data_IF_103478466137
#
_entry.id   IF_103478466137
#
_cell.length_a   1.000
_cell.length_b   1.000
_cell.length_c   1.000
_cell.angle_alpha   90.00
_cell.angle_beta   90.00
_cell.angle_gamma   90.00
#
_symmetry.space_group_name_H-M   'P 1'
#
loop_
_entity.id
_entity.type
_entity.pdbx_description
1 polymer ?
#
# COMPACT_ATOMS: atom_id res chain seq x y z
N UNK A 1 15.12 37.51 -12.96
CA UNK A 1 13.92 37.66 -13.07
C UNK A 1 13.70 37.05 -11.39
N UNK A 2 12.46 38.44 -10.55
CA UNK A 2 12.23 37.77 -9.58
C UNK A 2 11.65 36.78 -9.36
N UNK A 3 11.74 35.74 -8.35
CA UNK A 3 11.13 34.69 -8.27
C UNK A 3 9.92 35.59 -7.59
N UNK A 4 8.81 35.26 -7.85
CA UNK A 4 7.20 35.35 -6.92
C UNK A 4 7.83 34.65 -5.62
N UNK A 5 7.54 35.06 -4.32
CA UNK A 5 7.74 34.69 -3.67
C UNK A 5 6.37 33.93 -3.57
N UNK A 6 6.30 32.48 -4.11
CA UNK A 6 5.07 31.70 -3.81
C UNK A 6 4.34 31.28 -1.99
N UNK A 7 3.64 31.33 -1.88
CA UNK A 7 3.06 30.76 -0.55
C UNK A 7 3.87 29.48 -0.35
N UNK A 8 4.68 28.48 0.97
CA UNK A 8 4.77 27.45 1.05
C UNK A 8 3.93 26.20 0.19
N UNK A 9 4.28 25.51 -0.53
CA UNK A 9 3.65 24.06 -1.16
C UNK A 9 4.26 23.16 -1.12
N UNK A 10 3.56 21.94 -1.17
CA UNK A 10 3.95 20.52 -1.36
C UNK A 10 4.78 20.87 -2.85
N UNK A 11 3.86 21.36 -3.85
CA UNK A 11 4.44 21.63 -5.42
C UNK A 11 4.81 22.21 -5.32
N UNK A 12 5.45 23.29 -4.82
CA UNK A 12 7.34 24.07 -4.77
C UNK A 12 8.46 23.37 -4.68
N UNK A 13 7.97 21.86 -3.35
CA UNK A 13 9.26 21.26 -3.50
C UNK A 13 9.29 20.43 -4.92
N UNK A 14 8.46 19.40 -5.25
CA UNK A 14 7.53 19.13 -6.58
C UNK A 14 8.72 19.80 -7.85
N UNK A 15 8.43 21.08 -7.91
CA UNK A 15 8.80 22.05 -8.94
C UNK A 15 9.91 21.94 -9.23
N UNK A 16 10.96 22.13 -7.94
CA UNK A 16 12.08 22.07 -7.62
C UNK A 16 12.81 20.92 -7.99
N UNK A 17 12.35 19.71 -7.87
CA UNK A 17 13.18 18.75 -7.83
C UNK A 17 13.41 18.49 -9.78
N UNK A 18 11.30 18.71 -9.91
CA UNK A 18 11.52 18.88 -11.65
C UNK A 18 12.64 19.62 -12.75
N UNK A 19 13.14 20.80 -11.64
CA UNK A 19 13.43 21.89 -12.33
C UNK A 19 15.23 21.55 -12.38
N UNK A 20 15.37 20.68 -10.99
CA UNK A 20 16.61 20.27 -11.08
C UNK A 20 17.22 19.13 -11.72
N UNK A 21 16.33 18.09 -12.13
CA UNK A 21 16.37 17.25 -13.60
C UNK A 21 16.95 18.22 -14.84
N UNK A 22 15.83 18.79 -14.96
CA UNK A 22 16.06 19.45 -16.19
C UNK A 22 17.17 20.55 -16.23
N UNK A 23 17.76 21.26 -15.07
CA UNK A 23 18.85 22.23 -15.44
C UNK A 23 20.62 21.93 -15.17
N UNK A 24 20.25 20.55 -15.25
CA UNK A 24 21.94 19.65 -15.16
C UNK A 24 22.24 19.59 -17.06
N UNK A 25 23.66 19.53 -17.08
CA UNK A 25 23.62 19.14 -18.48
C UNK A 25 23.68 17.41 -18.32
N UNK A 26 24.06 17.05 -17.12
CA UNK A 26 24.29 15.30 -16.93
C UNK A 26 22.84 15.71 -16.08
N UNK A 27 22.01 14.91 -16.05
CA UNK A 27 20.56 14.45 -15.24
C UNK A 27 20.88 13.71 -14.07
N UNK A 28 21.16 14.46 -12.82
CA UNK A 28 20.95 13.69 -11.83
C UNK A 28 19.94 13.10 -10.93
N UNK A 29 19.25 12.13 -10.51
CA UNK A 29 18.04 11.21 -10.27
C UNK A 29 18.11 12.60 -8.71
N UNK A 30 16.15 12.24 -8.64
CA UNK A 30 16.60 13.39 -7.53
C UNK A 30 15.15 12.10 -6.70
N UNK A 31 15.11 12.74 -5.20
CA UNK A 31 14.48 12.09 -4.32
C UNK A 31 13.87 12.89 -3.34
N UNK A 32 12.10 12.39 -3.41
CA UNK A 32 11.63 13.64 -2.41
C UNK A 32 11.84 12.16 -1.09
N UNK A 33 11.75 12.51 -0.11
CA UNK A 33 11.50 11.73 1.36
C UNK A 33 10.65 12.05 2.03
N UNK A 34 9.42 11.83 2.62
CA UNK A 34 8.29 12.48 3.18
C UNK A 34 8.04 11.38 4.57
N UNK A 35 8.74 11.88 5.53
CA UNK A 35 9.13 11.48 7.08
C UNK A 35 7.87 12.08 8.03
N UNK A 36 7.19 11.65 8.76
CA UNK A 36 6.80 12.12 9.75
C UNK A 36 5.79 10.71 11.00
N UNK A 37 5.34 10.87 11.89
CA UNK A 37 4.61 10.17 12.83
C UNK A 37 3.38 9.22 11.87
N UNK A 38 2.92 8.40 12.45
CA UNK A 38 1.27 7.63 11.44
C UNK A 38 0.64 8.88 11.51
N UNK A 39 -0.45 8.92 10.84
CA UNK A 39 -1.28 10.07 10.63
C UNK A 39 -0.77 11.43 10.40
N UNK A 40 0.45 11.47 10.26
CA UNK A 40 1.25 12.97 9.70
C UNK A 40 0.81 13.28 8.66
N UNK A 41 0.14 12.56 7.30
CA UNK A 41 -0.01 12.92 6.37
C UNK A 41 0.81 12.50 5.03
N UNK A 42 1.70 11.38 5.27
CA UNK A 42 2.66 11.17 4.31
C UNK A 42 1.94 10.83 2.64
N UNK A 43 1.31 9.96 3.28
CA UNK A 43 0.29 8.97 2.19
C UNK A 43 -0.12 10.24 1.02
N UNK A 44 -1.21 11.05 1.60
CA UNK A 44 -1.81 12.58 1.16
C UNK A 44 -0.42 13.14 0.56
N UNK A 45 0.41 13.74 1.19
CA UNK A 45 1.94 14.33 0.63
C UNK A 45 1.77 13.73 -0.49
N UNK A 46 2.21 12.38 -0.45
CA UNK A 46 2.84 11.52 -1.95
C UNK A 46 1.44 11.49 -2.82
N UNK A 47 0.47 11.82 -2.75
CA UNK A 47 -0.32 11.56 -3.88
C UNK A 47 -0.32 12.88 -4.89
N UNK A 48 -0.32 14.19 -3.66
CA UNK A 48 -0.42 15.44 -4.03
C UNK A 48 0.80 15.62 -5.17
N UNK A 49 2.44 14.76 -4.96
CA UNK A 49 3.37 14.55 -5.59
C UNK A 49 2.94 13.99 -6.84
N UNK A 50 2.04 13.12 -6.95
CA UNK A 50 1.89 12.03 -8.23
C UNK A 50 1.02 13.14 -9.02
N UNK A 51 -0.14 13.55 -8.11
CA UNK A 51 -0.89 14.57 -9.56
C UNK A 51 -0.43 15.71 -9.42
N UNK A 52 0.99 16.59 -8.96
CA UNK A 52 1.77 17.49 -9.73
C UNK A 52 2.17 16.97 -10.86
N UNK A 53 2.91 16.15 -10.94
CA UNK A 53 4.04 15.41 -11.93
C UNK A 53 3.66 14.65 -13.18
N UNK A 54 2.03 14.19 -12.55
CA UNK A 54 1.07 13.93 -13.69
C UNK A 54 0.72 14.77 -15.12
N UNK A 55 0.53 16.07 -14.07
CA UNK A 55 0.18 17.70 -14.96
C UNK A 55 2.15 18.10 -15.58
N UNK A 56 3.01 18.11 -14.68
CA UNK A 56 3.84 18.88 -15.13
C UNK A 56 5.00 17.96 -16.06
N UNK A 57 4.97 16.90 -15.61
CA UNK A 57 5.83 15.91 -16.26
C UNK A 57 5.04 15.47 -17.92
N UNK A 58 3.39 16.11 -18.34
CA UNK A 58 3.31 15.72 -19.61
C UNK A 58 3.59 16.77 -20.55
N UNK A 59 3.82 16.46 -21.73
CA UNK A 59 4.16 17.06 -23.08
C UNK A 59 2.84 18.32 -23.04
N UNK A 60 3.22 19.52 -23.39
CA UNK A 60 1.84 20.26 -23.20
C UNK A 60 1.26 20.63 -24.47
N UNK A 61 1.88 20.22 -25.53
CA UNK A 61 1.78 20.10 -27.14
C UNK A 61 1.19 18.15 -27.63
N UNK A 62 1.11 17.26 -26.73
CA UNK A 62 0.73 15.89 -26.93
C UNK A 62 -0.27 15.60 -25.90
N UNK A 63 -1.37 15.20 -26.22
CA UNK A 63 -2.13 14.56 -25.68
C UNK A 63 -2.11 13.39 -25.25
N UNK A 64 -1.76 12.36 -26.36
CA UNK A 64 -0.72 11.20 -25.69
C UNK A 64 0.07 11.56 -24.02
N UNK A 65 0.88 12.52 -24.34
CA UNK A 65 1.56 12.13 -23.25
C UNK A 65 0.89 12.22 -21.98
N UNK A 66 -0.32 13.41 -21.89
CA UNK A 66 -1.27 13.39 -20.84
C UNK A 66 -1.98 12.07 -20.08
N UNK A 67 -2.36 11.32 -21.68
CA UNK A 67 -3.04 10.01 -21.10
C UNK A 67 -1.96 9.22 -20.87
N UNK A 68 -0.68 9.20 -20.99
CA UNK A 68 0.49 8.02 -20.08
C UNK A 68 0.17 8.59 -18.83
N UNK A 69 0.71 10.21 -18.42
CA UNK A 69 1.09 10.55 -17.08
C UNK A 69 -0.17 10.19 -16.29
N UNK A 70 -1.36 10.94 -16.99
CA UNK A 70 -2.41 9.93 -16.15
C UNK A 70 -2.35 8.98 -15.64
N UNK A 71 -2.61 8.10 -16.95
CA UNK A 71 -2.74 6.41 -16.79
C UNK A 71 -1.74 5.92 -16.13
N UNK A 72 -0.63 6.64 -15.81
CA UNK A 72 0.48 5.97 -14.76
C UNK A 72 0.16 6.34 -13.69
N UNK A 73 -0.56 7.74 -12.82
CA UNK A 73 -0.55 8.34 -12.27
C UNK A 73 -2.02 7.46 -11.12
N UNK A 74 -2.75 7.49 -12.01
CA UNK A 74 -4.24 6.62 -11.68
C UNK A 74 -3.79 4.58 -10.99
N UNK A 75 -2.15 4.04 -11.97
CA UNK A 75 -2.53 3.07 -11.38
C UNK A 75 -1.51 3.23 -10.15
N UNK A 76 -0.74 3.99 -10.04
CA UNK A 76 -0.25 4.05 -8.63
C UNK A 76 -1.30 4.54 -7.77
N UNK A 77 -2.09 5.06 -7.65
CA UNK A 77 -2.88 5.10 -6.80
C UNK A 77 -3.99 4.42 -6.76
N UNK A 78 -4.47 3.40 -7.29
CA UNK A 78 -5.24 2.27 -7.93
C UNK A 78 -4.53 1.25 -7.09
N UNK A 79 -3.01 1.28 -7.02
CA UNK A 79 -2.52 0.15 -5.74
C UNK A 79 -2.69 0.20 -4.83
N UNK A 80 -3.22 1.28 -4.14
CA UNK A 80 -3.23 1.49 -2.88
C UNK A 80 -3.98 1.10 -1.69
N UNK A 81 -5.47 0.67 -2.26
CA UNK A 81 -6.02 -0.13 -1.43
C UNK A 81 -5.45 -1.62 -1.49
N UNK A 82 -4.95 -2.39 -2.61
CA UNK A 82 -4.69 -3.24 -2.39
C UNK A 82 -2.82 -3.39 -1.25
N UNK A 83 -2.53 -2.70 -1.50
CA UNK A 83 -1.01 -2.59 -0.50
C UNK A 83 -1.96 -2.27 1.16
N UNK A 84 -2.80 -1.31 1.32
CA UNK A 84 -3.07 -1.30 2.46
C UNK A 84 -3.61 -2.57 2.65
N UNK A 85 -4.73 -2.96 2.08
CA UNK A 85 -5.39 -4.18 2.50
C UNK A 85 -4.20 -5.19 3.34
N UNK A 86 -2.97 -5.46 2.40
CA UNK A 86 -1.74 -6.44 2.27
C UNK A 86 -1.03 -5.89 3.81
N UNK A 87 -1.02 -4.99 3.48
CA UNK A 87 0.49 -4.09 4.37
C UNK A 87 0.12 -3.27 5.87
N UNK A 88 -0.88 -2.90 5.98
CA UNK A 88 -1.54 -2.39 6.71
C UNK A 88 -2.59 -2.84 7.92
N UNK A 89 -2.48 -2.24 9.22
CA UNK A 89 -3.16 -2.97 10.12
C UNK A 89 -3.86 -1.84 11.38
N UNK A 90 -4.59 -1.98 11.66
CA UNK A 90 -4.94 -1.24 13.58
C UNK A 90 -3.76 -1.80 14.28
N UNK A 91 -3.61 -0.47 14.71
CA UNK A 91 -2.68 -0.36 15.94
C UNK A 91 -3.50 0.43 16.57
N UNK A 92 -2.63 0.57 17.72
CA UNK A 92 -3.41 1.33 19.44
C UNK A 92 -3.76 2.96 18.25
N UNK A 93 -2.80 3.86 18.01
CA UNK A 93 -2.11 5.02 17.45
C UNK A 93 -3.72 5.23 16.38
N UNK A 94 -3.20 4.25 15.17
CA UNK A 94 -4.07 4.76 13.82
C UNK A 94 -4.67 3.39 13.74
N UNK A 95 -5.79 3.17 12.89
CA UNK A 95 -6.40 2.54 12.22
C UNK A 95 -6.23 1.52 10.84
N UNK A 96 -5.50 2.51 10.60
CA UNK A 96 -4.68 2.11 9.19
C UNK A 96 -3.70 2.47 8.50
N UNK A 97 -2.55 2.13 9.99
CA UNK A 97 -1.19 1.80 10.02
C UNK A 97 -0.10 1.45 8.79
N UNK A 98 0.81 1.79 8.00
CA UNK A 98 1.41 1.23 7.42
C UNK A 98 2.44 0.68 7.65
N UNK A 99 2.93 -0.89 8.00
CA UNK A 99 3.68 -1.91 8.24
C UNK A 99 4.65 -1.78 7.48
N UNK A 100 4.74 -1.48 6.19
CA UNK A 100 5.98 -1.34 5.50
C UNK A 100 6.22 -0.16 4.71
N UNK A 101 7.06 0.26 3.98
CA UNK A 101 7.84 1.53 3.46
C UNK A 101 7.26 1.65 1.83
N UNK A 102 7.05 2.14 1.55
CA UNK A 102 6.29 2.65 -0.25
C UNK A 102 7.66 3.23 -1.02
N UNK A 103 8.43 2.83 -2.02
CA UNK A 103 9.14 3.57 -3.06
C UNK A 103 8.49 4.02 -3.70
N UNK A 104 8.13 5.01 -4.64
CA UNK A 104 7.46 4.97 -6.29
C UNK A 104 8.49 5.96 -6.26
N UNK A 105 9.25 5.16 -8.04
CA UNK A 105 9.99 5.88 -8.92
C UNK A 105 9.54 5.99 -10.05
N UNK A 106 9.43 7.35 -10.66
CA UNK A 106 8.39 7.90 -11.34
C UNK A 106 10.28 8.07 -12.75
N UNK A 107 9.71 7.86 -13.90
CA UNK A 107 10.77 7.32 -14.88
C UNK A 107 10.15 8.41 -16.27
N UNK A 108 11.36 9.46 -16.54
CA UNK A 108 11.55 10.65 -17.12
C UNK A 108 12.48 10.39 -18.47
N UNK A 109 12.00 10.76 -19.65
CA UNK A 109 12.58 10.84 -20.99
C UNK A 109 13.55 12.12 -20.60
N UNK A 110 14.61 12.07 -21.68
CA UNK A 110 14.98 13.07 -22.13
C UNK A 110 14.79 14.56 -22.47
N UNK A 111 13.64 14.53 -22.51
CA UNK A 111 12.71 15.65 -22.48
C UNK A 111 11.58 16.05 -21.76
N UNK A 112 11.95 15.37 -20.28
CA UNK A 112 11.55 15.16 -19.09
C UNK A 112 9.82 14.88 -19.15
N UNK A 113 9.35 14.05 -20.17
CA UNK A 113 8.29 13.71 -20.35
C UNK A 113 7.91 12.16 -19.43
N UNK A 114 6.84 12.13 -18.47
CA UNK A 114 7.04 10.78 -17.77
C UNK A 114 6.75 9.56 -18.91
N UNK A 115 7.24 8.35 -18.73
CA UNK A 115 7.00 7.57 -19.56
C UNK A 115 6.90 5.94 -18.79
N UNK A 116 7.25 5.87 -17.51
CA UNK A 116 6.67 5.17 -16.81
C UNK A 116 7.13 5.54 -15.01
N UNK A 117 6.76 4.47 -14.45
CA UNK A 117 7.10 4.64 -12.90
C UNK A 117 7.10 2.85 -12.15
N UNK A 118 7.71 2.77 -11.64
CA UNK A 118 7.91 1.37 -10.75
C UNK A 118 7.51 1.71 -8.88
N UNK A 119 6.25 0.97 -8.69
CA UNK A 119 6.39 0.61 -7.00
C UNK A 119 7.02 -0.22 -6.23
N UNK A 120 8.03 0.12 -5.18
CA UNK A 120 8.56 -1.10 -4.47
C UNK A 120 8.13 -0.84 -2.85
N UNK A 121 8.13 -1.80 -2.65
CA UNK A 121 7.42 -2.10 -0.89
C UNK A 121 8.97 -2.99 -0.15
N UNK A 122 8.65 -2.48 1.08
CA UNK A 122 10.36 -2.48 1.86
C UNK A 122 9.95 -2.93 3.11
N UNK A 123 10.34 -3.70 3.97
CA UNK A 123 10.56 -3.68 5.60
C UNK A 123 8.69 -3.96 5.80
N UNK A 124 8.52 -4.87 5.12
CA UNK A 124 7.20 -5.37 5.76
C UNK A 124 6.91 -6.25 6.98
N UNK A 125 6.57 -5.69 7.89
CA UNK A 125 6.77 -6.26 9.46
C UNK A 125 6.01 -7.83 9.20
N UNK A 126 6.78 -8.42 9.23
CA UNK A 126 6.08 -10.25 8.45
C UNK A 126 5.92 -10.76 9.45
N UNK A 127 6.82 -10.30 10.87
CA UNK A 127 5.69 -11.19 12.34
C UNK A 127 4.58 -10.60 12.75
N UNK A 128 3.81 -9.56 12.22
CA UNK A 128 2.34 -9.23 12.69
C UNK A 128 1.67 -10.17 12.47
N UNK A 129 2.08 -11.29 11.14
CA UNK A 129 1.21 -12.43 10.77
C UNK A 129 0.82 -13.37 11.85
N UNK A 130 2.13 -13.69 12.91
CA UNK A 130 2.41 -14.53 13.80
C UNK A 130 1.98 -14.00 15.36
N UNK A 131 2.02 -12.86 15.40
CA UNK A 131 1.78 -11.99 17.01
C UNK A 131 1.19 -10.67 16.44
N UNK A 132 0.68 -10.30 17.37
CA UNK A 132 0.09 -8.97 17.63
C UNK A 132 0.21 -8.67 19.33
N UNK A 133 0.33 -6.89 19.19
CA UNK A 133 -0.07 -6.88 20.50
C UNK A 133 -1.44 -6.62 20.97
N UNK A 134 -1.92 -7.04 22.49
CA UNK A 134 -3.57 -7.58 22.54
C UNK A 134 -4.51 -6.25 21.97
N UNK A 135 -4.52 -5.09 22.10
CA UNK A 135 -5.34 -4.26 21.32
C UNK A 135 -5.21 -4.15 19.82
N UNK A 136 -4.23 -4.68 19.33
CA UNK A 136 -3.88 -4.41 17.67
C UNK A 136 -4.74 -5.84 16.73
N UNK A 137 -4.57 -5.12 15.74
CA UNK A 137 -5.21 -6.27 14.71
C UNK A 137 -3.53 -6.74 13.66
N UNK A 138 -4.20 -8.09 13.18
CA UNK A 138 -3.22 -8.41 12.08
C UNK A 138 -3.79 -7.33 10.89
N UNK A 139 -2.81 -7.71 9.07
CA UNK A 139 -3.18 -7.10 8.30
C UNK A 139 -4.80 -7.23 8.02
N UNK A 140 -5.30 -5.95 7.09
CA UNK A 140 -6.44 -5.88 7.12
C UNK A 140 -7.09 -7.07 6.22
N UNK A 141 -6.50 -7.63 5.29
CA UNK A 141 -6.85 -8.23 4.20
C UNK A 141 -7.42 -9.40 4.81
N UNK A 142 -6.99 -9.88 5.99
CA UNK A 142 -7.57 -11.68 6.94
C UNK A 142 -8.93 -11.05 7.31
N UNK A 143 -8.96 -9.85 7.65
CA UNK A 143 -10.54 -9.61 8.18
C UNK A 143 -11.36 -9.34 7.09
N UNK A 144 -10.99 -8.16 5.70
CA UNK A 144 -11.63 -8.18 4.70
C UNK A 144 -12.06 -9.79 3.98
N UNK A 145 -11.38 -11.14 3.73
CA UNK A 145 -11.70 -12.06 3.29
C UNK A 145 -12.77 -12.69 4.20
N UNK A 146 -12.28 -12.52 5.76
CA UNK A 146 -13.37 -12.99 6.56
C UNK A 146 -14.62 -12.48 7.16
N UNK A 147 -14.59 -11.25 6.57
CA UNK A 147 -16.06 -10.63 6.68
C UNK A 147 -16.80 -10.98 5.47
N UNK A 148 -15.97 -10.51 4.05
CA UNK A 148 -16.54 -10.62 2.59
C UNK A 148 -16.73 -11.70 1.81
N UNK A 149 -16.54 -12.88 2.09
CA UNK A 149 -16.15 -13.97 1.10
C UNK A 149 -17.68 -14.61 1.86
N UNK A 150 -18.21 -14.59 0.11
CA UNK A 150 -19.41 -15.20 0.20
C UNK A 150 -19.44 -17.39 0.96
N UNK A 151 -20.47 -17.58 0.90
CA UNK A 151 -20.51 -18.94 1.34
C UNK A 151 -19.98 -19.99 0.23
N UNK A 152 -19.87 -19.74 -0.99
CA UNK A 152 -19.18 -20.51 -1.90
C UNK A 152 -17.71 -20.49 -1.77
N UNK A 153 -16.93 -18.93 -1.86
CA UNK A 153 -15.78 -18.57 -1.69
C UNK A 153 -15.07 -19.40 -0.10
N UNK A 154 -15.67 -18.92 0.83
CA UNK A 154 -15.67 -19.94 2.13
C UNK A 154 -15.18 -21.20 2.15
N UNK A 155 -16.12 -22.44 1.42
CA UNK A 155 -15.43 -23.26 1.06
C UNK A 155 -14.59 -23.51 0.44
N UNK A 156 -14.48 -22.94 -1.18
CA UNK A 156 -13.42 -22.96 -1.89
C UNK A 156 -12.03 -22.33 -1.12
N UNK A 157 -12.27 -21.15 0.06
CA UNK A 157 -10.82 -20.91 0.52
C UNK A 157 -10.65 -21.53 1.84
N UNK A 158 -11.18 -22.59 2.27
CA UNK A 158 -10.93 -23.39 3.45
C UNK A 158 -11.12 -22.41 4.74
N UNK A 159 -12.33 -21.06 4.59
CA UNK A 159 -12.93 -20.30 5.73
C UNK A 159 -14.18 -20.63 6.32
N UNK A 160 -14.28 -21.44 7.04
CA UNK A 160 -15.19 -21.73 7.58
C UNK A 160 -15.84 -20.73 8.67
N UNK A 161 -17.05 -20.77 8.35
CA UNK A 161 -17.92 -19.44 8.84
C UNK A 161 -18.06 -19.73 10.41
N UNK A 162 -17.79 -18.64 11.29
CA UNK A 162 -17.07 -18.94 12.69
C UNK A 162 -16.59 -19.47 13.43
N UNK A 163 -15.17 -19.58 12.46
CA UNK A 163 -14.07 -20.04 12.70
C UNK A 163 -13.10 -19.42 13.71
N UNK A 164 -13.13 -19.62 15.17
CA UNK A 164 -11.71 -18.81 15.55
C UNK A 164 -10.50 -19.02 15.46
N UNK A 165 -9.75 -18.49 14.36
CA UNK A 165 -8.25 -18.02 14.16
C UNK A 165 -7.68 -17.15 15.22
N UNK A 166 -6.59 -17.70 15.92
CA UNK A 166 -5.34 -17.42 15.99
C UNK A 166 -4.43 -16.23 15.78
N UNK A 167 -4.76 -16.03 14.65
CA UNK A 167 -4.30 -15.29 13.68
C UNK A 167 -4.93 -14.36 13.74
N UNK A 168 -6.20 -13.97 13.78
CA UNK A 168 -7.16 -12.99 13.65
C UNK A 168 -7.55 -12.15 15.22
N UNK A 169 -7.09 -12.04 15.81
CA UNK A 169 -7.36 -11.07 16.63
C UNK A 169 -8.13 -10.13 16.80
N UNK A 170 -9.09 -9.86 18.07
CA UNK A 170 -9.86 -8.58 17.95
C UNK A 170 -10.98 -8.56 16.60
N UNK A 171 -11.33 -9.69 16.57
CA UNK A 171 -12.25 -9.59 15.04
C UNK A 171 -13.96 -8.95 15.27
N UNK A 172 -14.32 -8.78 16.41
CA UNK A 172 -15.42 -7.37 16.71
C UNK A 172 -15.39 -6.30 16.51
N UNK A 173 -13.85 -5.90 16.63
CA UNK A 173 -13.49 -4.53 15.81
C UNK A 173 -14.29 -4.25 14.38
N UNK A 174 -14.98 -3.45 13.92
CA UNK A 174 -15.23 -3.29 12.86
C UNK A 174 -14.96 -1.71 12.13
N UNK A 175 -13.89 -1.90 10.89
CA UNK A 175 -13.71 -0.72 10.89
C UNK A 175 -13.73 -0.48 8.98
N UNK A 176 -13.54 0.95 8.49
CA UNK A 176 -14.04 1.45 7.28
C UNK A 176 -13.09 0.13 6.23
N UNK A 177 -11.78 0.17 6.83
CA UNK A 177 -10.79 -0.67 6.29
C UNK A 177 -10.96 -2.05 5.55
N UNK A 178 -12.26 -2.51 6.63
CA UNK A 178 -12.84 -4.03 6.21
C UNK A 178 -13.47 -4.27 4.98
N UNK A 179 -13.96 -3.19 4.06
CA UNK A 179 -14.50 -4.03 2.93
C UNK A 179 -14.07 -3.82 1.99
N UNK A 180 -14.36 -5.77 1.33
CA UNK A 180 -13.72 -6.63 0.99
C UNK A 180 -13.40 -5.96 -0.75
N UNK A 181 -14.99 -5.56 -1.15
CA UNK A 181 -14.94 -5.07 -2.35
C UNK A 181 -13.75 -4.09 -3.02
N UNK A 182 -13.76 -3.03 -1.83
CA UNK A 182 -13.01 -2.42 -2.68
C UNK A 182 -11.52 -2.70 -2.98
N UNK A 183 -11.00 -3.77 -2.00
CA UNK A 183 -9.77 -4.95 -2.37
C UNK A 183 -9.80 -5.66 -3.96
N UNK A 184 -10.86 -6.29 -3.89
CA UNK A 184 -10.92 -7.08 -5.18
C UNK A 184 -11.51 -6.33 -6.39
N UNK A 185 -11.55 -5.02 -6.73
CA UNK A 185 -11.70 -4.25 -7.41
C UNK A 185 -10.50 -3.12 -7.31
N UNK A 186 -9.86 -3.03 -6.64
CA UNK A 186 -8.59 -2.29 -7.04
C UNK A 186 -7.45 -4.06 -7.72
N UNK A 187 -7.74 -4.83 -7.11
CA UNK A 187 -7.17 -6.12 -7.91
C UNK A 187 -7.55 -6.48 -9.31
N UNK A 188 -8.49 -6.34 -9.61
CA UNK A 188 -9.07 -6.34 -11.03
C UNK A 188 -8.60 -4.80 -12.02
N UNK A 189 -8.96 -3.29 -11.38
CA UNK A 189 -7.85 -3.13 -12.26
C UNK A 189 -6.50 -2.87 -12.22
N UNK A 190 -5.81 -3.36 -11.47
CA UNK A 190 -4.72 -4.07 -11.58
C UNK A 190 -4.08 -5.01 -12.96
N UNK A 191 -5.18 -5.63 -12.80
CA UNK A 191 -4.92 -7.28 -14.27
C UNK A 191 -4.40 -8.02 -13.31
N UNK A 192 -5.21 -8.94 -11.86
CA UNK A 192 -5.26 -9.33 -11.20
C UNK A 192 -6.88 -10.09 -11.06
N UNK A 193 -6.98 -11.04 -11.78
CA UNK A 193 -8.07 -11.78 -12.36
C UNK A 193 -8.55 -12.62 -10.99
N UNK A 194 -9.99 -12.88 -11.15
CA UNK A 194 -10.99 -13.67 -10.33
C UNK A 194 -10.01 -14.92 -9.84
N UNK A 195 -9.18 -15.82 -10.91
CA UNK A 195 -8.69 -17.23 -10.65
C UNK A 195 -7.55 -16.74 -10.11
N UNK A 196 -6.73 -15.52 -10.09
CA UNK A 196 -5.77 -15.36 -9.09
C UNK A 196 -5.91 -15.23 -7.72
N UNK A 197 -6.88 -14.18 -7.61
CA UNK A 197 -8.16 -13.44 -6.56
C UNK A 197 -7.62 -14.74 -5.89
N UNK A 198 -8.75 -15.60 -5.77
CA UNK A 198 -9.03 -16.80 -5.87
C UNK A 198 -7.84 -18.04 -5.02
N UNK A 199 -7.00 -17.91 -5.80
CA UNK A 199 -5.70 -18.38 -5.70
C UNK A 199 -4.86 -17.74 -4.32
N UNK A 200 -4.82 -16.62 -4.21
CA UNK A 200 -3.91 -15.51 -3.34
C UNK A 200 -5.29 -15.61 -1.96
N UNK A 201 -6.36 -16.02 -1.92
CA UNK A 201 -7.09 -16.04 -1.22
C UNK A 201 -7.22 -17.04 -0.05
N UNK A 202 -6.69 -18.28 -0.89
CA UNK A 202 -6.97 -19.65 -0.28
C UNK A 202 -6.11 -20.10 0.64
N UNK A 203 -6.40 -19.98 2.24
CA UNK A 203 -5.74 -20.55 3.17
C UNK A 203 -5.15 -21.57 2.91
N UNK A 204 -4.06 -22.35 2.99
CA UNK A 204 -3.51 -23.59 3.21
C UNK A 204 -3.75 -23.93 4.57
N UNK A 205 -4.37 -24.82 4.69
CA UNK A 205 -4.27 -25.69 5.96
C UNK A 205 -3.14 -26.45 6.70
N UNK A 206 -1.70 -25.93 5.66
CA UNK A 206 -0.33 -26.59 6.32
C UNK A 206 0.37 -25.65 6.48
N UNK A 207 -0.38 -25.05 8.28
CA UNK A 207 -0.01 -24.59 8.97
C UNK A 207 0.02 -25.28 10.68
N UNK A 208 0.25 -26.25 10.59
CA UNK A 208 0.69 -27.14 11.80
C UNK A 208 1.14 -26.01 12.32
N UNK A 209 0.16 -25.45 13.70
CA UNK A 209 1.00 -24.80 14.68
C UNK A 209 3.06 -26.01 15.13
N UNK A 210 3.52 -25.36 14.54
CA UNK A 210 4.73 -25.27 15.73
C UNK A 210 4.74 -25.26 17.06
N UNK A 211 4.12 -25.94 17.77
CA UNK A 211 3.94 -26.00 19.15
C UNK A 211 5.72 -25.72 19.33
N UNK A 212 6.17 -24.82 19.49
CA UNK A 212 6.80 -24.34 20.45
C UNK A 212 6.87 -24.24 21.83
N UNK A 213 7.25 -25.24 22.29
CA UNK A 213 7.62 -25.85 23.81
C UNK A 213 7.10 -25.33 25.08
N UNK A 214 5.83 -25.55 25.28
CA UNK A 214 5.41 -25.90 27.03
C UNK A 214 6.33 -26.63 27.24
N UNK A 215 7.76 -26.34 27.74
CA UNK A 215 8.64 -27.10 28.44
C UNK A 215 8.03 -26.95 29.73
N UNK A 216 7.49 -28.01 30.11
CA UNK A 216 6.87 -28.51 31.24
C UNK A 216 8.15 -28.94 32.03
N UNK A 217 8.88 -27.95 32.73
CA UNK A 217 9.63 -28.24 34.03
C UNK A 217 9.27 -28.24 35.02
N UNK A 218 8.36 -29.88 35.55
CA UNK A 218 8.25 -30.09 36.97
C UNK A 218 9.19 -29.31 37.68
N UNK A 219 9.32 -29.19 39.05
CA UNK A 219 10.45 -29.43 39.82
C UNK A 219 10.57 -30.14 40.40
N UNK A 220 11.83 -30.99 39.76
CA UNK A 220 12.26 -32.03 40.68
C UNK A 220 12.51 -31.64 42.69
N UNK A 221 11.60 -32.58 43.66
CA UNK A 221 11.69 -32.47 44.60
C UNK A 221 13.27 -32.90 45.43
#
# INVERSE_FOLDING_TARGET
>A
MLQQKLKPHVFTVGEQTYRNVKSLIEPVNQSIVVSGESGAGKTWTSRCLMKFYAVVAASPASWESHKIAERIEQRILNSNPVMEAFGNACTLRNNNSSRFGKFIQLQLNRAQQMTGAAVQTYLLEKTRVACQASSERNFHIFYQICKGASEDERLQWHLPEGAAFSWLPNPERSLEEDCFEVTREAMLHLGIDTPTQNNIFKVRRKATPLMFGRDDRQPLS
#
